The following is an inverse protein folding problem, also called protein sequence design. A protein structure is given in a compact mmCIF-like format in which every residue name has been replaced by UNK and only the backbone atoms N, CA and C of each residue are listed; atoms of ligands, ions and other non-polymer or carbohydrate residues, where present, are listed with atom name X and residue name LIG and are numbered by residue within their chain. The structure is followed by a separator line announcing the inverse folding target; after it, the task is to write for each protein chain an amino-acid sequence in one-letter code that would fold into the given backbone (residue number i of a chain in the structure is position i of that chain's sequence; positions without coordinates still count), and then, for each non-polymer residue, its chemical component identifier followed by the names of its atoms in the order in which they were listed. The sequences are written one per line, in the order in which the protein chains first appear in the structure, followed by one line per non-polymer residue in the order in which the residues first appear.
data_IF_375399749677
#
_entry.id   IF_375399749677
#
_cell.length_a   1.000
_cell.length_b   1.000
_cell.length_c   1.000
_cell.angle_alpha   90.00
_cell.angle_beta   90.00
_cell.angle_gamma   90.00
#
_symmetry.space_group_name_H-M   'P 1'
#
loop_
_entity.id
_entity.type
_entity.pdbx_description
1 polymer ?
#
# COMPACT_ATOMS: atom_id res chain seq x y z
N UNK A 1 -0.30 -11.71 -3.93
CA UNK A 1 0.34 -10.40 -5.30
C UNK A 1 -0.69 -10.04 -5.99
N UNK A 2 -1.23 -10.94 -6.81
CA UNK A 2 -2.12 -10.78 -7.91
C UNK A 2 -3.76 -10.02 -7.41
N UNK A 3 -4.04 -10.40 -6.45
CA UNK A 3 -5.29 -9.39 -6.18
C UNK A 3 -4.90 -8.22 -5.76
N UNK A 4 -3.50 -7.28 -5.20
CA UNK A 4 -3.44 -6.55 -5.19
C UNK A 4 -3.36 -5.70 -6.37
N UNK A 5 -2.14 -6.30 -7.50
CA UNK A 5 -1.79 -5.24 -8.72
C UNK A 5 -3.19 -5.13 -9.44
N UNK A 6 -4.01 -5.71 -9.31
CA UNK A 6 -5.26 -5.19 -10.12
C UNK A 6 -6.14 -4.37 -9.63
N UNK A 7 -5.60 -4.02 -8.33
CA UNK A 7 -6.15 -2.71 -7.79
C UNK A 7 -5.37 -1.48 -8.30
N UNK A 8 -4.37 -1.54 -8.76
CA UNK A 8 -2.89 -0.54 -8.69
C UNK A 8 -3.40 0.06 -10.30
N UNK A 9 -3.98 1.58 -9.87
CA UNK A 9 -4.07 2.25 -11.04
C UNK A 9 -2.53 2.80 -11.74
N UNK A 10 -1.42 2.90 -10.94
CA UNK A 10 -0.26 3.36 -11.52
C UNK A 10 1.11 2.35 -11.79
N UNK A 11 1.71 2.70 -13.27
CA UNK A 11 2.70 1.87 -13.20
C UNK A 11 3.86 1.72 -12.32
N UNK A 12 3.96 2.76 -11.82
CA UNK A 12 5.01 2.88 -10.40
C UNK A 12 4.57 2.36 -9.49
N UNK A 13 3.15 2.15 -8.89
CA UNK A 13 2.97 1.23 -7.47
C UNK A 13 3.05 -0.65 -7.97
N UNK A 14 2.72 -0.47 -9.44
CA UNK A 14 3.04 -2.32 -9.79
C UNK A 14 4.20 -2.33 -9.39
N UNK A 15 5.08 -1.57 -10.26
CA UNK A 15 6.82 -1.75 -10.12
C UNK A 15 6.98 -2.02 -8.82
N UNK A 16 6.51 -1.32 -7.73
CA UNK A 16 6.62 -1.26 -5.56
C UNK A 16 6.56 -2.53 -5.69
N UNK A 17 5.64 -3.33 -6.12
CA UNK A 17 4.55 -4.24 -5.89
C UNK A 17 5.29 -5.89 -6.12
N UNK A 18 5.81 -5.11 -7.58
CA UNK A 18 6.67 -6.30 -8.06
C UNK A 18 8.33 -6.34 -7.35
N UNK A 19 8.79 -5.17 -6.98
CA UNK A 19 9.91 -5.25 -6.18
C UNK A 19 10.00 -6.33 -4.58
N UNK A 20 8.61 -5.67 -4.32
CA UNK A 20 8.22 -6.21 -2.82
C UNK A 20 7.74 -7.79 -3.06
N UNK A 21 7.68 -7.93 -3.96
CA UNK A 21 7.46 -9.69 -4.04
C UNK A 21 8.61 -10.59 -4.45
N UNK A 22 9.45 -9.91 -5.26
CA UNK A 22 10.77 -10.46 -5.34
C UNK A 22 11.46 -10.04 -4.08
N UNK A 23 11.71 -9.17 -3.32
CA UNK A 23 12.45 -9.44 -1.86
C UNK A 23 11.16 -10.44 -1.14
N UNK A 24 10.35 -10.66 -1.03
CA UNK A 24 9.39 -11.73 -0.20
C UNK A 24 10.13 -13.41 -0.98
N UNK A 25 9.69 -13.22 -1.65
CA UNK A 25 10.27 -14.39 -2.46
C UNK A 25 11.80 -15.13 -2.36
N UNK A 26 12.52 -14.40 -2.58
CA UNK A 26 14.12 -14.01 -2.00
C UNK A 26 14.54 -14.31 -0.54
N UNK A 27 13.18 -13.38 -0.08
CA UNK A 27 13.87 -13.75 1.75
C UNK A 27 13.22 -15.22 2.13
N UNK A 28 11.71 -15.91 1.70
CA UNK A 28 11.28 -17.29 1.61
C UNK A 28 12.28 -17.86 1.27
N UNK A 29 13.05 -18.04 0.26
CA UNK A 29 14.07 -18.89 -0.36
C UNK A 29 15.44 -19.17 0.46
N UNK A 30 15.54 -17.63 1.28
CA UNK A 30 17.10 -17.99 1.79
C UNK A 30 16.69 -18.50 3.36
N UNK A 31 15.17 -18.19 4.09
CA UNK A 31 14.98 -18.68 5.51
C UNK A 31 14.89 -20.77 4.87
N UNK A 32 14.10 -21.25 3.82
CA UNK A 32 13.80 -22.51 3.70
C UNK A 32 15.25 -23.12 3.29
N UNK A 33 16.35 -22.16 3.27
CA UNK A 33 17.88 -22.85 2.63
C UNK A 33 18.54 -22.75 3.81
N UNK A 34 18.00 -22.39 4.91
CA UNK A 34 18.63 -22.53 6.60
C UNK A 34 18.13 -23.56 6.99
N UNK A 35 19.19 -24.37 7.72
CA UNK A 35 18.74 -25.79 8.40
C UNK A 35 18.27 -25.18 9.48
N UNK A 36 17.05 -26.06 10.03
CA UNK A 36 16.61 -25.48 11.46
C UNK A 36 17.91 -25.90 12.44
N UNK A 37 18.31 -27.01 12.28
CA UNK A 37 19.74 -27.43 12.78
C UNK A 37 21.12 -27.65 12.59
N UNK A 38 22.13 -26.90 12.82
CA UNK A 38 23.59 -26.77 12.62
C UNK A 38 23.78 -28.54 11.96
N UNK A 39 24.45 -29.04 11.70
CA UNK A 39 25.02 -30.24 11.04
C UNK A 39 26.18 -30.31 12.18
N UNK A 40 25.59 -31.41 12.72
CA UNK A 40 26.51 -32.33 13.56
C UNK A 40 27.39 -32.22 13.58
N UNK A 41 28.83 -31.59 14.03
CA UNK A 41 30.33 -32.12 13.72
C UNK A 41 30.51 -33.28 14.23
N UNK A 42 31.17 -34.31 13.40
CA UNK A 42 32.19 -35.91 13.75
C UNK A 42 33.61 -35.10 13.79
N UNK A 43 32.97 -35.55 15.41
CA UNK A 43 34.12 -34.94 16.06
C UNK A 43 35.50 -36.60 16.19
N UNK A 44 34.93 -37.68 15.89
CA UNK A 44 34.99 -38.81 15.68
C UNK A 44 36.08 -39.57 14.40
N UNK A 45 35.63 -38.86 13.48
CA UNK A 45 36.48 -38.89 12.24
C UNK A 45 38.11 -37.93 12.65
N UNK A 46 37.75 -37.00 12.86
CA UNK A 46 38.64 -35.81 13.01
C UNK A 46 39.77 -36.06 13.80
N UNK A 47 39.01 -36.55 14.88
CA UNK A 47 40.17 -37.44 15.67
C UNK A 47 40.79 -38.29 14.94
N UNK A 48 40.36 -39.37 14.38
CA UNK A 48 41.57 -40.33 13.60
C UNK A 48 42.32 -39.49 12.61
N UNK A 49 41.52 -38.46 11.92
CA UNK A 49 42.37 -38.12 10.72
C UNK A 49 43.70 -37.40 11.03
N UNK A 50 43.65 -36.62 12.38
CA UNK A 50 44.56 -35.52 13.05
C UNK A 50 45.57 -35.74 13.92
N UNK A 51 46.59 -35.96 13.02
CA UNK A 51 48.01 -36.79 14.10
C UNK A 51 48.21 -36.11 15.25
N UNK A 52 47.88 -34.83 15.70
CA UNK A 52 47.96 -34.10 16.59
C UNK A 52 47.75 -34.28 18.03
N UNK A 53 48.09 -34.93 19.04
CA UNK A 53 47.36 -35.58 19.96
C UNK A 53 47.01 -33.84 20.65
N UNK A 54 45.72 -34.43 21.27
CA UNK A 54 45.04 -33.65 21.91
C UNK A 54 44.26 -32.34 21.39
N UNK A 55 44.48 -31.76 20.00
CA UNK A 55 44.13 -30.54 19.26
C UNK A 55 42.61 -30.96 19.26
N UNK A 56 42.16 -31.67 18.63
CA UNK A 56 40.44 -32.28 18.37
C UNK A 56 39.89 -31.96 19.54
N UNK A 57 39.95 -32.11 20.50
CA UNK A 57 39.60 -32.42 22.12
C UNK A 57 39.79 -31.02 22.64
N UNK A 58 41.03 -29.95 22.53
CA UNK A 58 41.14 -28.68 22.87
C UNK A 58 39.42 -28.34 21.77
N UNK A 59 39.67 -28.27 20.43
CA UNK A 59 38.34 -27.85 19.94
C UNK A 59 37.08 -27.78 20.07
N UNK A 60 36.84 -29.26 20.60
CA UNK A 60 35.65 -29.48 20.73
C UNK A 60 35.46 -29.01 22.03
N UNK A 61 35.93 -28.86 23.47
CA UNK A 61 36.02 -27.85 24.40
C UNK A 61 35.85 -26.34 24.30
N UNK A 62 36.69 -26.14 22.89
CA UNK A 62 36.07 -24.38 22.48
C UNK A 62 34.66 -24.25 22.07
N UNK A 63 34.67 -25.30 21.17
CA UNK A 63 33.13 -25.27 20.30
C UNK A 63 32.14 -25.97 21.55
N UNK A 64 32.04 -26.03 22.19
CA UNK A 64 30.81 -26.57 23.29
C UNK A 64 30.91 -25.38 24.11
N UNK A 65 31.86 -24.38 24.65
CA UNK A 65 31.86 -23.03 25.21
C UNK A 65 31.17 -22.16 24.73
N UNK A 66 31.00 -22.06 23.22
CA UNK A 66 30.66 -21.13 21.89
C UNK A 66 28.76 -20.90 22.47
N UNK A 67 28.76 -20.09 23.11
CA UNK A 67 27.53 -18.84 23.21
C UNK A 67 27.16 -18.50 21.76
N UNK A 68 25.56 -18.85 20.94
CA UNK A 68 25.26 -18.21 19.80
C UNK A 68 24.55 -16.88 20.39
N UNK A 69 24.90 -15.76 19.79
CA UNK A 69 24.06 -14.41 20.09
C UNK A 69 22.69 -14.79 19.71
N UNK A 70 22.05 -14.36 20.82
CA UNK A 70 20.62 -14.22 20.95
C UNK A 70 19.80 -13.21 19.66
N UNK A 71 19.27 -13.51 18.74
CA UNK A 71 18.47 -12.28 18.00
C UNK A 71 17.54 -11.82 18.39
N UNK A 72 17.86 -10.76 18.89
CA UNK A 72 17.25 -9.28 19.79
C UNK A 72 16.15 -8.78 18.46
N UNK A 73 15.04 -8.38 18.85
CA UNK A 73 13.81 -8.00 17.72
C UNK A 73 13.74 -6.48 18.42
N UNK A 74 14.23 -5.81 17.55
CA UNK A 74 14.59 -4.16 17.75
C UNK A 74 13.40 -3.68 16.61
N UNK A 75 12.91 -4.14 15.61
CA UNK A 75 12.14 -4.06 14.44
C UNK A 75 10.48 -3.75 14.57
N UNK A 76 9.79 -4.63 15.31
CA UNK A 76 8.72 -5.68 14.99
C UNK A 76 8.09 -3.86 15.55
N UNK A 77 8.30 -3.48 16.87
CA UNK A 77 7.81 -2.08 17.17
C UNK A 77 7.26 -1.03 16.22
N UNK A 78 8.48 -0.51 15.38
CA UNK A 78 8.66 0.23 14.77
C UNK A 78 7.64 -0.27 13.43
N UNK A 79 7.55 -1.45 12.83
CA UNK A 79 6.94 -1.69 11.99
C UNK A 79 5.36 -1.78 11.98
N UNK A 80 5.22 -2.31 13.27
CA UNK A 80 3.62 -1.84 13.74
C UNK A 80 2.93 -0.65 13.51
N UNK A 81 3.80 0.09 14.39
CA UNK A 81 3.58 1.37 14.91
C UNK A 81 3.32 2.48 12.89
N UNK A 82 4.29 2.15 12.18
CA UNK A 82 4.10 2.15 10.57
C UNK A 82 2.83 1.74 10.05
N UNK A 83 2.68 0.35 10.11
CA UNK A 83 1.40 0.04 9.43
C UNK A 83 0.30 0.61 10.47
N UNK A 84 0.00 0.62 11.52
CA UNK A 84 -1.03 1.44 11.94
C UNK A 84 -1.28 2.67 11.55
N UNK A 85 -0.56 3.65 11.29
CA UNK A 85 -0.60 4.84 10.53
C UNK A 85 -1.15 5.07 9.03
N UNK A 86 -0.53 4.09 8.42
CA UNK A 86 -1.16 3.26 7.09
C UNK A 86 -2.45 2.87 7.06
N UNK A 87 -3.00 2.45 8.01
CA UNK A 87 -4.22 1.50 8.24
C UNK A 87 -5.29 2.94 8.07
N UNK A 88 -4.86 3.76 9.09
CA UNK A 88 -5.80 4.48 9.73
C UNK A 88 -6.11 5.70 8.74
N UNK A 89 -4.85 5.93 7.85
CA UNK A 89 -4.95 6.85 6.60
C UNK A 89 -5.92 5.95 5.58
N UNK A 90 -5.66 4.91 5.46
CA UNK A 90 -6.78 3.89 4.26
C UNK A 90 -8.18 4.07 4.96
N UNK A 91 -8.80 3.68 6.18
CA UNK A 91 -9.97 3.83 6.63
C UNK A 91 -10.24 5.20 6.27
N UNK A 92 -9.87 6.74 6.49
CA UNK A 92 -10.07 7.63 6.92
C UNK A 92 -10.40 7.67 4.98
N UNK A 93 -9.65 7.80 4.09
CA UNK A 93 -9.56 7.63 2.59
C UNK A 93 -11.18 7.14 1.83
N UNK A 94 -11.17 5.60 2.59
CA UNK A 94 -12.18 4.99 2.25
C UNK A 94 -13.58 5.52 2.82
N UNK A 95 -14.02 5.91 4.11
CA UNK A 95 -15.08 6.86 4.67
C UNK A 95 -15.10 8.03 3.62
N UNK A 96 -14.22 8.45 3.51
CA UNK A 96 -14.10 9.76 2.18
C UNK A 96 -14.86 9.44 0.70
N UNK A 97 -14.06 8.61 -0.16
CA UNK A 97 -14.46 7.98 -1.05
C UNK A 97 -15.78 7.37 -0.98
N UNK A 98 -16.59 7.15 -0.02
CA UNK A 98 -17.70 6.43 0.41
C UNK A 98 -19.02 7.68 0.25
N UNK A 99 -18.43 8.68 0.99
CA UNK A 99 -19.30 10.12 1.38
C UNK A 99 -19.44 10.39 -0.26
N UNK A 100 -18.28 10.68 -1.30
CA UNK A 100 -18.03 11.23 -2.14
C UNK A 100 -19.02 10.31 -3.74
N UNK A 101 -19.20 9.46 -3.52
CA UNK A 101 -19.74 8.78 -4.05
C UNK A 101 -21.63 8.81 -3.67
N UNK A 102 -21.81 9.02 -2.12
CA UNK A 102 -23.18 9.12 -2.34
C UNK A 102 -23.58 10.56 -2.75
N UNK A 103 -22.62 11.40 -2.57
CA UNK A 103 -22.74 12.88 -3.19
C UNK A 103 -23.12 12.87 -4.84
N UNK A 104 -22.02 12.13 -5.63
CA UNK A 104 -22.28 12.34 -6.89
C UNK A 104 -23.32 11.34 -7.85
N UNK A 105 -23.37 10.25 -6.46
CA UNK A 105 -24.93 9.61 -7.37
C UNK A 105 -25.93 10.99 -7.41
N UNK A 106 -26.31 11.47 -6.08
CA UNK A 106 -27.43 12.44 -5.68
C UNK A 106 -27.24 13.78 -7.12
N UNK A 107 -25.90 14.11 -7.41
CA UNK A 107 -25.57 14.85 -8.96
C UNK A 107 -26.31 14.38 -9.94
N UNK A 108 -25.81 12.97 -10.02
CA UNK A 108 -26.28 12.19 -11.67
C UNK A 108 -27.85 12.59 -11.41
N UNK A 109 -28.43 11.80 -10.19
CA UNK A 109 -30.17 11.66 -9.97
C UNK A 109 -30.50 12.67 -10.63
N UNK A 110 -30.01 14.03 -10.36
CA UNK A 110 -30.48 15.95 -10.02
C UNK A 110 -30.10 16.33 -12.08
N UNK A 111 -29.18 15.55 -12.66
CA UNK A 111 -29.02 16.07 -13.84
C UNK A 111 -29.42 15.17 -14.57
N UNK A 112 -30.02 13.99 -13.86
CA UNK A 112 -30.83 13.07 -14.92
C UNK A 112 -32.32 13.78 -15.09
N UNK A 113 -32.93 14.09 -13.62
CA UNK A 113 -34.30 15.15 -13.47
C UNK A 113 -34.45 15.97 -14.06
N UNK A 114 -33.31 17.25 -14.47
CA UNK A 114 -33.09 18.10 -14.78
C UNK A 114 -33.23 18.05 -16.47
N UNK A 115 -32.28 17.20 -17.27
CA UNK A 115 -32.45 16.56 -18.90
C UNK A 115 -33.83 16.25 -19.12
N UNK A 116 -34.44 15.06 -18.52
CA UNK A 116 -35.95 14.60 -18.62
C UNK A 116 -37.07 15.95 -18.57
N UNK A 117 -36.53 16.99 -18.02
CA UNK A 117 -37.46 17.93 -17.86
C UNK A 117 -36.95 19.39 -19.14
N UNK A 118 -35.64 18.95 -19.65
CA UNK A 118 -35.52 20.18 -20.41
C UNK A 118 -36.12 20.88 -21.30
N UNK A 119 -37.07 19.67 -21.86
CA UNK A 119 -38.20 20.25 -22.96
C UNK A 119 -39.02 21.37 -22.95
N UNK A 120 -39.41 21.17 -21.37
CA UNK A 120 -40.50 21.62 -20.48
C UNK A 120 -40.11 23.02 -19.34
N UNK A 121 -38.83 23.31 -19.69
CA UNK A 121 -37.96 23.97 -18.74
C UNK A 121 -37.84 25.39 -18.97
N UNK A 122 -38.67 26.29 -18.64
CA UNK A 122 -38.56 27.84 -18.62
C UNK A 122 -37.48 28.50 -18.21
N UNK A 123 -36.71 29.23 -19.46
CA UNK A 123 -35.43 30.19 -19.16
C UNK A 123 -35.46 30.76 -18.16
N UNK A 124 -36.64 31.13 -17.24
CA UNK A 124 -36.53 31.50 -16.02
C UNK A 124 -35.74 30.37 -14.78
N UNK A 125 -36.63 29.11 -15.06
CA UNK A 125 -36.06 28.18 -14.17
C UNK A 125 -34.67 27.74 -14.42
N UNK A 126 -34.45 27.48 -15.60
CA UNK A 126 -33.27 27.06 -16.31
C UNK A 126 -31.57 28.26 -15.29
N UNK A 127 -32.26 29.85 -15.22
CA UNK A 127 -31.55 30.26 -14.81
C UNK A 127 -31.43 30.71 -13.31
N UNK A 128 -32.15 29.97 -12.41
CA UNK A 128 -32.30 30.14 -10.96
C UNK A 128 -32.06 28.63 -10.87
N UNK A 129 -32.18 28.25 -11.46
CA UNK A 129 -30.79 26.48 -11.46
C UNK A 129 -29.74 26.27 -11.36
N UNK A 130 -29.35 27.57 -12.42
CA UNK A 130 -27.47 27.34 -12.73
C UNK A 130 -27.70 28.98 -12.60
N UNK A 131 -27.02 29.61 -11.19
CA UNK A 131 -26.62 30.82 -10.78
C UNK A 131 -25.56 31.62 -11.82
N UNK A 132 -24.44 30.44 -12.13
CA UNK A 132 -23.47 31.24 -12.67
C UNK A 132 -23.41 31.68 -14.02
N UNK A 133 -24.96 30.74 -15.07
CA UNK A 133 -25.05 30.86 -16.11
C UNK A 133 -26.17 32.50 -16.37
N UNK A 134 -26.62 32.67 -15.47
CA UNK A 134 -27.59 34.14 -14.95
C UNK A 134 -26.10 35.26 -14.50
N UNK A 135 -25.16 34.81 -13.72
CA UNK A 135 -24.30 35.92 -13.65
C UNK A 135 -23.12 36.40 -15.00
N UNK A 136 -23.02 35.14 -15.77
CA UNK A 136 -22.16 35.76 -17.12
C UNK A 136 -23.20 36.17 -17.65
N UNK A 137 -24.80 36.15 -17.90
CA UNK A 137 -25.79 36.52 -18.74
C UNK A 137 -25.52 38.31 -18.07
N UNK A 138 -25.93 38.19 -16.97
CA UNK A 138 -25.76 39.80 -16.26
C UNK A 138 -24.59 40.76 -16.80
N UNK A 139 -23.57 39.93 -16.51
CA UNK A 139 -22.15 40.38 -17.34
C UNK A 139 -22.34 40.49 -19.04
N UNK A 140 -22.45 40.17 -19.42
CA UNK A 140 -23.13 40.39 -20.91
C UNK A 140 -23.92 41.26 -21.07
N UNK A 141 -24.89 41.40 -20.58
CA UNK A 141 -25.64 42.71 -20.52
C UNK A 141 -25.46 43.75 -20.22
N UNK A 142 -24.42 43.58 -18.84
CA UNK A 142 -23.40 44.96 -18.79
C UNK A 142 -22.93 45.34 -19.73
N UNK A 143 -21.79 44.50 -20.12
CA UNK A 143 -20.67 44.97 -21.36
C UNK A 143 -20.96 45.21 -22.72
N UNK A 144 -22.15 44.53 -22.88
CA UNK A 144 -23.26 44.69 -24.47
C UNK A 144 -23.62 45.79 -23.92
N UNK A 145 -23.82 47.39 -24.45
CA UNK A 145 -24.81 48.41 -24.56
C UNK A 145 -25.45 48.10 -25.20
N UNK A 146 -26.85 47.58 -24.77
CA UNK A 146 -27.62 46.87 -25.69
C UNK A 146 -29.25 47.70 -25.42
N UNK A 147 -28.76 49.39 -25.53
CA UNK A 147 -29.77 50.23 -26.34
C UNK A 147 -31.15 49.60 -27.10
N UNK A 148 -32.14 49.04 -26.09
CA UNK A 148 -33.17 49.56 -26.97
C UNK A 148 -34.15 50.58 -26.68
#
# INVERSE_FOLDING_TARGET
FSAIGSKLSTDAARAELDVLRRSYDDFRKNVDSVSEEAAAIDWASWEKTIKTPGLVAAFKDAHAKMTFPELQDTMTAGVKSSFASIREEAEKLAAESTATIVELNKEISQIEATKARLSDLTIDEAMELNPEIKAEVEKELKESDYSI
#
